data_IF_825507549434
#
_entry.id   IF_825507549434
#
_cell.length_a   1.000
_cell.length_b   1.000
_cell.length_c   1.000
_cell.angle_alpha   90.00
_cell.angle_beta   90.00
_cell.angle_gamma   90.00
#
_symmetry.space_group_name_H-M   'P 1'
#
loop_
_entity.id
_entity.type
_entity.pdbx_description
1 polymer ?
#
# COMPACT_ATOMS: atom_id res chain seq x y z
N UNK A 1 65.48 -24.94 2.95
CA UNK A 1 64.35 -25.89 2.72
C UNK A 1 64.88 -26.59 3.84
N UNK A 2 63.58 -26.50 5.55
CA UNK A 2 63.75 -27.30 6.60
C UNK A 2 62.55 -26.83 7.16
N UNK A 3 61.95 -27.63 7.83
CA UNK A 3 60.28 -27.77 8.33
C UNK A 3 60.70 -27.30 9.63
N UNK A 4 60.04 -26.41 10.63
CA UNK A 4 60.04 -26.47 11.88
C UNK A 4 58.12 -25.61 12.32
N UNK A 5 57.96 -26.88 12.93
CA UNK A 5 55.85 -27.11 13.08
C UNK A 5 55.90 -26.27 14.82
N UNK A 6 55.25 -25.16 14.86
CA UNK A 6 54.86 -24.69 15.76
C UNK A 6 53.59 -24.70 16.20
N UNK A 7 52.81 -25.24 17.44
CA UNK A 7 51.72 -25.32 17.56
C UNK A 7 50.82 -23.97 18.29
N UNK A 8 49.40 -24.46 17.98
CA UNK A 8 48.50 -23.43 18.17
C UNK A 8 47.85 -23.76 19.69
N UNK A 9 47.35 -22.18 20.12
CA UNK A 9 47.03 -22.25 21.33
C UNK A 9 45.96 -21.48 21.27
N UNK A 10 44.71 -21.96 21.24
CA UNK A 10 43.21 -21.22 21.86
C UNK A 10 43.21 -20.51 22.20
N UNK A 11 42.73 -19.24 22.85
CA UNK A 11 42.22 -18.31 23.27
C UNK A 11 40.32 -18.81 23.68
N UNK A 12 40.49 -18.71 24.90
CA UNK A 12 39.34 -19.30 25.60
C UNK A 12 38.01 -18.13 25.61
N UNK A 13 36.70 -18.07 24.86
CA UNK A 13 35.83 -17.08 24.74
C UNK A 13 35.03 -16.85 26.39
N UNK A 14 34.88 -15.87 26.97
CA UNK A 14 34.21 -15.53 28.28
C UNK A 14 32.57 -15.46 27.12
N UNK A 15 32.05 -16.51 28.32
CA UNK A 15 30.33 -17.40 27.98
C UNK A 15 29.65 -15.90 28.52
N UNK A 16 28.07 -15.72 28.14
CA UNK A 16 27.19 -14.78 28.52
C UNK A 16 26.60 -14.98 30.16
N UNK A 17 25.93 -13.17 30.01
CA UNK A 17 25.54 -13.69 31.24
C UNK A 17 24.60 -12.00 30.75
N UNK A 18 22.86 -12.13 30.79
CA UNK A 18 22.06 -11.57 31.47
C UNK A 18 21.54 -10.56 30.49
N UNK A 19 21.33 -10.43 29.23
CA UNK A 19 20.35 -9.11 29.03
C UNK A 19 18.79 -9.29 29.48
N UNK A 20 18.50 -8.36 30.38
CA UNK A 20 17.24 -8.26 30.23
C UNK A 20 15.80 -7.62 29.48
N UNK A 21 15.26 -8.78 29.01
CA UNK A 21 14.65 -7.66 27.77
C UNK A 21 13.42 -6.21 28.32
N UNK A 22 14.35 -5.22 28.07
CA UNK A 22 13.72 -3.70 28.63
C UNK A 22 12.54 -3.66 27.72
N UNK A 23 11.57 -4.46 27.57
CA UNK A 23 9.60 -3.90 26.98
C UNK A 23 9.84 -2.92 27.62
N UNK A 24 10.66 -1.40 26.91
CA UNK A 24 9.86 -0.38 26.89
C UNK A 24 8.98 0.06 26.22
N UNK A 25 7.77 0.57 27.09
CA UNK A 25 6.30 0.77 27.11
C UNK A 25 6.22 1.88 26.74
N UNK A 26 5.83 2.27 25.81
CA UNK A 26 5.45 3.99 25.43
C UNK A 26 4.32 3.45 26.57
N UNK A 27 4.32 4.79 27.51
CA UNK A 27 3.30 5.05 28.41
C UNK A 27 2.16 6.43 27.68
N UNK A 28 1.22 6.29 28.17
CA UNK A 28 0.12 7.36 27.44
C UNK A 28 0.27 8.63 27.62
N UNK A 29 1.59 9.32 28.39
CA UNK A 29 2.07 10.32 28.64
C UNK A 29 2.52 11.22 27.75
N UNK A 30 3.57 10.44 26.64
CA UNK A 30 4.75 11.25 25.65
C UNK A 30 3.73 12.46 24.63
N UNK A 31 2.59 12.33 24.49
CA UNK A 31 1.66 13.07 23.92
C UNK A 31 1.35 14.48 24.58
N UNK A 32 1.50 15.86 23.97
CA UNK A 32 0.87 16.97 24.56
C UNK A 32 -0.07 17.09 24.36
N UNK A 33 -1.50 16.85 24.80
CA UNK A 33 -2.63 17.31 24.21
C UNK A 33 -2.49 18.84 24.00
N UNK A 34 -2.39 19.25 22.79
CA UNK A 34 -3.12 20.33 22.28
C UNK A 34 -4.39 20.54 21.69
N UNK A 35 -4.97 21.46 21.75
CA UNK A 35 -6.33 22.07 21.81
C UNK A 35 -7.04 20.95 20.24
N UNK A 36 -8.52 20.76 20.32
CA UNK A 36 -8.52 20.51 18.44
C UNK A 36 -8.68 21.92 18.01
N UNK A 37 -7.57 21.52 16.56
CA UNK A 37 -7.92 22.49 15.34
C UNK A 37 -9.68 22.40 15.07
N UNK A 38 -10.42 23.63 15.32
CA UNK A 38 -11.75 23.61 14.60
C UNK A 38 -11.52 24.51 13.35
N UNK A 39 -11.93 23.24 12.67
CA UNK A 39 -12.03 23.64 11.13
C UNK A 39 -10.94 23.50 10.20
N UNK A 40 -10.49 22.55 9.72
CA UNK A 40 -9.77 22.46 8.60
C UNK A 40 -11.14 22.07 7.31
N UNK A 41 -11.66 22.33 6.36
CA UNK A 41 -12.43 22.11 5.41
C UNK A 41 -11.28 21.06 4.03
N UNK A 42 -11.97 19.95 3.86
CA UNK A 42 -11.01 18.90 3.15
C UNK A 42 -10.22 19.69 2.16
N UNK A 43 -8.74 19.39 2.40
CA UNK A 43 -7.98 19.93 1.32
C UNK A 43 -7.76 18.96 -0.21
N UNK A 44 -8.60 17.96 0.02
CA UNK A 44 -8.56 16.81 -0.52
C UNK A 44 -10.15 17.90 -1.81
N UNK A 45 -9.78 17.63 -3.01
CA UNK A 45 -11.14 17.85 -4.11
C UNK A 45 -12.17 16.96 -3.32
N UNK A 46 -13.34 17.42 -4.23
CA UNK A 46 -14.60 15.97 -3.96
C UNK A 46 -13.75 15.28 -4.88
N UNK A 47 -14.05 14.13 -4.61
CA UNK A 47 -14.02 12.58 -5.39
C UNK A 47 -15.14 13.32 -6.90
N UNK A 48 -13.98 13.31 -7.77
CA UNK A 48 -14.77 13.36 -9.08
C UNK A 48 -15.11 11.73 -9.65
N UNK A 49 -16.11 11.26 -9.21
CA UNK A 49 -16.84 10.11 -10.15
C UNK A 49 -16.12 9.98 -10.88
N UNK A 50 -16.04 8.43 -11.38
CA UNK A 50 -15.27 8.16 -13.23
C UNK A 50 -16.29 8.48 -13.72
N UNK A 51 -15.90 9.14 -14.78
CA UNK A 51 -16.59 9.75 -16.13
C UNK A 51 -16.60 8.37 -16.82
N UNK A 52 -18.07 8.07 -17.82
CA UNK A 52 -18.34 6.62 -18.41
C UNK A 52 -17.36 6.88 -19.14
N UNK A 53 -16.93 5.55 -19.67
CA UNK A 53 -16.14 5.13 -20.43
C UNK A 53 -16.77 5.19 -21.57
N UNK A 54 -16.38 6.45 -22.84
CA UNK A 54 -17.03 6.10 -24.17
C UNK A 54 -16.36 5.30 -25.12
N UNK A 55 -16.99 4.74 -25.80
CA UNK A 55 -16.02 3.40 -26.51
C UNK A 55 -15.18 4.46 -27.72
N UNK A 56 -14.11 4.39 -27.50
CA UNK A 56 -13.05 4.90 -28.77
C UNK A 56 -13.96 4.51 -29.95
N UNK A 57 -14.42 5.39 -30.54
CA UNK A 57 -14.67 5.28 -32.27
C UNK A 57 -13.19 5.53 -33.06
N UNK A 58 -13.55 5.03 -34.04
CA UNK A 58 -12.42 4.55 -35.08
C UNK A 58 -11.87 5.93 -35.73
N UNK A 59 -11.24 6.87 -35.60
CA UNK A 59 -10.19 7.86 -36.44
C UNK A 59 -9.62 6.62 -37.61
N UNK A 60 -10.50 7.22 -38.87
CA UNK A 60 -9.77 7.01 -40.06
C UNK A 60 -9.06 8.14 -40.59
N UNK A 61 -8.14 7.90 -41.51
CA UNK A 61 -7.52 8.39 -41.83
C UNK A 61 -5.95 7.90 -42.93
N UNK A 62 -6.57 7.88 -44.40
CA UNK A 62 -5.94 7.60 -45.41
C UNK A 62 -5.34 6.68 -46.00
N UNK A 63 -5.16 6.42 -47.21
CA UNK A 63 -4.76 4.73 -48.15
C UNK A 63 -3.36 5.50 -48.45
N UNK A 64 -2.53 4.70 -49.12
CA UNK A 64 -1.52 5.26 -50.16
C UNK A 64 -1.88 3.39 -50.89
N UNK A 65 -1.73 2.68 -52.13
CA UNK A 65 -1.91 2.01 -52.72
C UNK A 65 -0.70 1.24 -53.04
N UNK A 66 -0.37 -0.39 -53.44
CA UNK A 66 0.44 -0.88 -54.23
C UNK A 66 -0.01 -2.29 -54.11
N UNK A 67 -1.20 -2.95 -55.28
CA UNK A 67 -0.89 -4.45 -55.96
C UNK A 67 -0.24 -5.61 -55.32
N UNK A 68 -1.39 -6.28 -55.10
CA UNK A 68 -1.12 -7.77 -56.27
C UNK A 68 -0.71 -9.02 -55.70
N UNK A 69 -1.34 -9.81 -55.15
CA UNK A 69 -1.10 -11.44 -55.39
C UNK A 69 -2.01 -12.23 -54.21
N UNK A 70 -3.15 -13.15 -55.71
CA UNK A 70 -3.96 -14.00 -54.81
C UNK A 70 -3.21 -15.20 -54.45
N UNK A 71 -4.14 -16.67 -53.93
CA UNK A 71 -4.56 -16.34 -52.35
C UNK A 71 -4.13 -18.45 -52.07
N UNK A 72 -4.27 -18.61 -51.13
CA UNK A 72 -4.88 -19.75 -50.51
C UNK A 72 -5.11 -19.91 -49.27
N UNK A 73 -5.91 -20.89 -48.56
CA UNK A 73 -6.07 -21.75 -47.78
C UNK A 73 -5.78 -21.52 -46.22
N UNK A 74 -6.77 -22.00 -45.55
CA UNK A 74 -6.91 -22.54 -43.97
C UNK A 74 -7.35 -22.00 -42.91
N UNK A 75 -8.80 -22.27 -43.14
CA UNK A 75 -9.69 -21.49 -42.11
C UNK A 75 -9.13 -22.79 -40.65
N UNK A 76 -9.14 -22.44 -39.62
CA UNK A 76 -9.19 -22.87 -38.37
C UNK A 76 -9.94 -22.05 -37.28
N UNK A 77 -11.25 -23.05 -36.78
CA UNK A 77 -11.68 -22.49 -35.82
C UNK A 77 -11.11 -22.20 -34.74
N UNK A 78 -10.80 -20.72 -34.37
CA UNK A 78 -10.38 -21.01 -32.74
C UNK A 78 -11.63 -20.09 -32.10
N UNK A 79 -12.70 -20.88 -31.10
CA UNK A 79 -13.65 -19.60 -30.68
C UNK A 79 -13.02 -19.20 -29.52
N UNK A 80 -13.16 -18.24 -29.37
CA UNK A 80 -13.97 -17.59 -28.08
C UNK A 80 -13.78 -17.71 -26.63
N UNK A 81 -12.90 -17.19 -26.10
CA UNK A 81 -13.13 -15.57 -25.23
C UNK A 81 -14.41 -15.82 -24.53
N UNK A 82 -14.18 -15.84 -23.28
CA UNK A 82 -14.58 -15.14 -22.07
C UNK A 82 -16.05 -15.86 -21.22
N UNK A 83 -16.66 -15.75 -19.98
CA UNK A 83 -15.59 -14.89 -19.10
C UNK A 83 -15.26 -16.13 -17.58
N UNK A 84 -14.30 -15.32 -17.21
CA UNK A 84 -14.19 -15.87 -15.67
C UNK A 84 -15.02 -14.60 -15.10
N UNK A 85 -15.71 -15.81 -14.12
CA UNK A 85 -16.55 -15.38 -13.05
C UNK A 85 -15.81 -14.22 -12.15
N UNK A 86 -15.05 -12.92 -11.82
CA UNK A 86 -14.55 -12.09 -10.75
C UNK A 86 -15.86 -11.71 -10.39
N UNK A 87 -16.14 -12.37 -9.09
CA UNK A 87 -16.87 -11.54 -8.07
C UNK A 87 -17.29 -12.47 -7.24
N UNK A 88 -16.56 -13.46 -6.33
CA UNK A 88 -17.55 -14.76 -5.99
C UNK A 88 -17.65 -13.87 -3.94
N UNK A 89 -18.84 -13.49 -4.15
CA UNK A 89 -19.63 -12.78 -3.18
C UNK A 89 -20.67 -13.74 -3.00
N UNK A 90 -19.86 -14.83 -2.56
CA UNK A 90 -21.22 -15.82 -1.91
C UNK A 90 -21.36 -15.21 -0.82
N UNK A 91 -23.15 -14.47 -1.20
CA UNK A 91 -23.90 -14.03 -0.43
C UNK A 91 -24.75 -15.11 0.79
N UNK A 92 -23.49 -15.74 2.00
CA UNK A 92 -24.36 -16.43 2.66
C UNK A 92 -22.78 -16.98 3.32
N UNK A 93 -22.15 -16.15 3.90
CA UNK A 93 -21.27 -16.81 5.38
C UNK A 93 -21.42 -15.34 6.49
N UNK A 94 -22.19 -15.97 7.57
CA UNK A 94 -22.59 -14.75 8.25
C UNK A 94 -21.64 -14.45 9.36
N UNK A 95 -20.22 -15.33 9.11
CA UNK A 95 -18.72 -14.81 9.97
C UNK A 95 -17.42 -14.11 8.95
N UNK A 96 -17.65 -13.38 7.58
CA UNK A 96 -16.85 -12.55 6.83
C UNK A 96 -17.63 -11.07 7.42
N UNK A 97 -17.05 -10.14 7.62
CA UNK A 97 -17.19 -9.02 8.03
C UNK A 97 -17.96 -8.27 6.97
N UNK A 98 -18.94 -7.62 7.31
CA UNK A 98 -19.78 -6.98 6.16
C UNK A 98 -19.75 -7.45 4.50
N UNK A 99 -19.76 -9.27 4.64
CA UNK A 99 -20.08 -10.27 3.22
C UNK A 99 -18.82 -10.20 3.05
N UNK A 100 -17.78 -9.49 2.91
CA UNK A 100 -16.25 -9.83 2.35
C UNK A 100 -15.09 -10.88 2.68
N UNK A 101 -15.41 -11.74 1.67
CA UNK A 101 -14.30 -13.12 2.42
C UNK A 101 -12.62 -12.43 2.31
N UNK A 102 -11.89 -12.66 3.09
CA UNK A 102 -10.07 -12.86 2.99
C UNK A 102 -10.18 -14.20 1.64
N UNK A 103 -9.33 -13.66 0.42
CA UNK A 103 -8.96 -14.92 -0.27
C UNK A 103 -8.64 -16.50 0.62
N UNK A 104 -8.71 -17.21 0.38
CA UNK A 104 -8.32 -18.94 1.16
C UNK A 104 -6.99 -19.29 0.48
N UNK A 105 -6.22 -18.12 -0.69
CA UNK A 105 -5.56 -19.39 -0.94
C UNK A 105 -3.77 -19.42 -0.49
N UNK A 106 -3.23 -20.43 -0.39
CA UNK A 106 -1.82 -20.13 0.11
C UNK A 106 -1.02 -18.91 0.05
N UNK A 107 -1.24 -18.42 -1.38
CA UNK A 107 -0.74 -16.71 -1.04
C UNK A 107 -1.53 -15.89 0.18
N UNK A 108 -2.66 -15.73 0.12
CA UNK A 108 -3.09 -14.70 1.00
C UNK A 108 -2.69 -15.44 2.51
N UNK A 109 -2.78 -16.72 2.54
CA UNK A 109 -2.24 -17.07 3.55
C UNK A 109 -0.98 -16.52 4.14
N UNK A 110 -0.01 -17.27 3.50
CA UNK A 110 1.21 -16.88 3.48
C UNK A 110 1.86 -14.92 4.09
N UNK A 111 0.48 -14.71 3.13
CA UNK A 111 1.18 -13.17 3.29
C UNK A 111 0.05 -12.36 4.63
N UNK A 112 -0.54 -13.26 5.36
CA UNK A 112 -1.26 -12.79 6.45
C UNK A 112 -0.21 -13.32 7.91
N UNK A 113 0.20 -13.96 7.38
CA UNK A 113 1.53 -14.50 8.40
C UNK A 113 2.38 -13.69 8.73
N UNK A 114 2.96 -13.64 7.40
CA UNK A 114 4.35 -12.64 7.43
C UNK A 114 4.12 -11.26 7.90
N UNK A 115 3.04 -10.45 7.37
CA UNK A 115 2.81 -9.54 7.67
C UNK A 115 2.54 -9.05 9.50
N UNK A 116 1.57 -10.08 9.80
CA UNK A 116 1.29 -10.44 11.38
C UNK A 116 2.63 -10.54 11.69
N UNK A 117 3.70 -11.21 11.51
CA UNK A 117 5.06 -11.38 12.43
C UNK A 117 5.59 -10.09 12.07
N UNK A 118 5.86 -9.34 11.01
CA UNK A 118 6.50 -8.33 10.86
C UNK A 118 6.17 -6.42 11.00
N UNK A 119 4.92 -6.48 11.28
CA UNK A 119 4.60 -5.36 11.72
C UNK A 119 3.82 -5.57 13.13
N UNK A 120 3.79 -3.86 13.45
CA UNK A 120 2.76 -4.03 14.99
C UNK A 120 1.33 -4.38 14.48
N UNK A 121 0.85 -4.32 15.91
CA UNK A 121 -0.56 -4.92 15.67
C UNK A 121 -1.57 -3.70 15.25
N UNK A 122 -0.67 -2.34 15.37
CA UNK A 122 -1.88 -1.14 14.74
C UNK A 122 -1.93 -1.03 12.96
N UNK A 123 -0.69 -1.60 12.47
CA UNK A 123 -0.48 -0.97 11.11
C UNK A 123 -0.99 -2.70 10.43
N UNK A 124 -1.54 -3.99 11.59
CA UNK A 124 -1.71 -5.52 11.16
C UNK A 124 -3.53 -4.87 10.77
N UNK A 125 -3.70 -4.62 11.82
CA UNK A 125 -5.28 -3.84 12.28
C UNK A 125 -5.56 -3.41 10.70
N UNK A 126 -4.78 -2.02 10.74
CA UNK A 126 -4.95 -1.14 9.67
C UNK A 126 -5.21 -1.82 8.45
N UNK A 127 -3.88 -2.56 7.94
CA UNK A 127 -3.50 -3.09 6.63
C UNK A 127 -4.76 -4.12 6.23
N UNK A 128 -5.64 -4.87 7.25
CA UNK A 128 -6.78 -5.70 7.20
C UNK A 128 -7.61 -5.02 7.09
N UNK A 129 -8.59 -3.58 7.73
CA UNK A 129 -9.34 -2.77 6.80
C UNK A 129 -9.26 -2.28 5.88
N UNK A 130 -8.24 -1.63 5.48
CA UNK A 130 -7.94 -0.94 4.04
C UNK A 130 -8.16 -2.27 3.40
N UNK A 131 -8.44 -3.75 3.44
CA UNK A 131 -8.63 -4.67 2.76
C UNK A 131 -10.32 -4.69 2.64
N UNK A 132 -10.74 -4.69 4.07
CA UNK A 132 -12.24 -4.69 3.94
C UNK A 132 -13.00 -3.30 3.14
N UNK A 133 -12.31 -2.24 3.55
CA UNK A 133 -13.04 -0.76 3.12
C UNK A 133 -12.95 -0.92 1.59
N UNK A 134 -12.01 -1.33 1.07
CA UNK A 134 -11.27 -1.22 -0.37
C UNK A 134 -12.42 -1.93 -0.99
N UNK A 135 -12.54 -3.15 -0.59
CA UNK A 135 -13.46 -4.28 -1.26
C UNK A 135 -14.75 -4.19 -1.69
N UNK A 136 -14.70 -2.86 -0.52
CA UNK A 136 -16.91 -2.66 0.32
C UNK A 136 -16.85 -1.35 -0.51
N UNK A 137 -15.68 -0.45 -1.09
CA UNK A 137 -16.16 0.90 -2.04
C UNK A 137 -15.86 -0.18 -3.17
N UNK A 138 -14.91 -1.21 -3.55
CA UNK A 138 -15.45 -2.20 -5.04
C UNK A 138 -16.47 -2.08 -5.58
N UNK A 139 -17.28 -2.56 -4.26
CA UNK A 139 -19.00 -3.28 -4.95
C UNK A 139 -19.64 -1.71 -5.27
N UNK A 140 -19.61 -1.04 -4.09
CA UNK A 140 -20.35 0.52 -4.39
C UNK A 140 -20.06 1.12 -5.71
N UNK A 141 -18.55 1.19 -6.00
CA UNK A 141 -18.55 1.87 -7.44
C UNK A 141 -18.01 0.96 -8.65
N UNK A 142 -19.11 -0.55 -8.42
CA UNK A 142 -18.70 -1.70 -9.47
C UNK A 142 -17.30 -1.78 -10.36
N UNK A 143 -16.58 -1.54 -9.39
CA UNK A 143 -15.32 -1.62 -10.40
C UNK A 143 -15.01 -3.61 -9.61
N UNK A 144 -14.92 -4.17 -10.66
CA UNK A 144 -13.91 -5.58 -10.79
C UNK A 144 -12.24 -5.22 -10.24
N UNK A 145 -12.13 -6.25 -9.87
CA UNK A 145 -9.98 -6.38 -9.29
C UNK A 145 -10.24 -7.69 -9.11
N UNK A 146 -8.89 -7.98 -9.09
CA UNK A 146 -8.40 -9.05 -8.34
C UNK A 146 -8.08 -9.07 -6.36
N UNK A 147 -8.87 -9.93 -6.07
CA UNK A 147 -9.00 -9.89 -5.00
C UNK A 147 -7.91 -10.39 -3.65
N UNK A 148 -7.47 -11.30 -4.53
CA UNK A 148 -5.79 -11.51 -3.80
C UNK A 148 -5.11 -11.00 -3.76
N UNK A 149 -4.69 -9.79 -4.98
CA UNK A 149 -3.97 -8.90 -5.36
C UNK A 149 -4.41 -7.72 -4.58
N UNK A 150 -5.25 -7.31 -4.49
CA UNK A 150 -6.15 -6.49 -3.75
C UNK A 150 -5.75 -6.65 -2.58
N UNK A 151 -5.77 -7.90 -1.83
CA UNK A 151 -5.61 -8.42 -0.34
C UNK A 151 -4.11 -8.39 -0.03
N UNK A 152 -3.26 -8.87 -0.92
CA UNK A 152 -1.58 -8.70 -0.49
C UNK A 152 -1.12 -7.30 -0.69
N UNK A 153 -1.62 -6.02 -1.74
CA UNK A 153 -1.08 -5.18 -1.49
C UNK A 153 -1.99 -3.95 -0.29
N UNK A 154 -3.32 -4.57 0.07
CA UNK A 154 -3.80 -3.99 1.54
C UNK A 154 -2.51 -4.38 2.60
N UNK A 155 -2.18 -5.81 2.56
CA UNK A 155 -1.40 -6.18 3.74
C UNK A 155 0.03 -5.51 3.65
N UNK A 156 0.32 -5.79 2.27
CA UNK A 156 1.85 -5.02 2.40
C UNK A 156 2.37 -3.34 2.30
N UNK A 157 1.13 -2.81 2.51
CA UNK A 157 0.75 -1.04 1.61
C UNK A 157 1.86 -0.45 2.92
N UNK A 158 2.02 -0.50 4.11
CA UNK A 158 2.46 0.36 5.18
C UNK A 158 4.07 -0.96 5.82
N UNK A 159 3.90 -1.69 5.63
CA UNK A 159 5.49 -2.55 6.16
C UNK A 159 6.70 -2.25 6.13
N UNK A 160 6.52 -0.94 5.53
CA UNK A 160 8.03 0.17 5.04
C UNK A 160 7.82 0.65 6.50
N UNK A 161 6.96 1.15 7.33
CA UNK A 161 6.85 1.85 8.39
C UNK A 161 7.79 0.72 9.44
N UNK A 162 7.98 -0.17 9.01
CA UNK A 162 9.06 -0.91 10.32
C UNK A 162 10.43 -0.33 10.73
N UNK A 163 10.87 -1.03 11.67
CA UNK A 163 12.42 -0.42 12.06
C UNK A 163 13.30 -0.55 11.12
N UNK A 164 13.17 -1.22 10.56
CA UNK A 164 14.48 -2.18 9.24
C UNK A 164 14.40 -1.67 8.31
N UNK A 165 13.48 -0.26 7.92
CA UNK A 165 13.37 0.20 6.94
C UNK A 165 13.64 1.52 7.15
N UNK A 166 13.77 2.03 7.72
CA UNK A 166 14.13 3.66 8.95
C UNK A 166 15.09 3.86 8.50
N UNK A 167 16.38 3.22 8.09
CA UNK A 167 17.92 3.96 7.48
C UNK A 167 17.67 3.52 5.85
N UNK A 168 16.43 3.15 5.12
CA UNK A 168 16.82 2.86 3.34
C UNK A 168 16.89 4.01 2.89
N UNK A 169 16.80 5.44 3.33
CA UNK A 169 16.88 6.50 2.47
C UNK A 169 15.45 6.50 1.31
N UNK A 170 14.89 5.94 1.44
CA UNK A 170 13.51 5.11 0.24
C UNK A 170 12.36 5.76 1.10
N UNK A 171 11.58 6.94 0.37
CA UNK A 171 10.06 6.64 0.93
C UNK A 171 9.53 4.93 1.08
N UNK A 172 8.98 5.19 2.54
CA UNK A 172 8.21 3.92 3.23
C UNK A 172 7.39 3.01 2.19
N UNK A 173 6.64 3.59 1.47
CA UNK A 173 5.82 3.38 0.23
C UNK A 173 6.16 2.18 -0.80
N UNK A 174 7.98 2.91 -1.18
CA UNK A 174 8.71 2.06 -2.23
C UNK A 174 9.32 1.28 -1.45
N UNK A 175 9.45 1.01 0.13
CA UNK A 175 10.21 0.01 0.93
C UNK A 175 9.50 -1.08 0.98
N UNK A 176 8.39 -0.72 1.18
CA UNK A 176 6.75 -1.84 1.16
C UNK A 176 6.38 -2.40 -0.02
N UNK A 177 6.01 -1.52 -1.35
CA UNK A 177 5.92 -2.70 -2.63
C UNK A 177 7.40 -3.09 -3.43
N UNK A 178 8.63 -2.99 -2.66
CA UNK A 178 9.78 -4.03 -2.70
C UNK A 178 9.76 -5.03 -2.17
N UNK A 179 9.25 -4.81 -0.73
CA UNK A 179 9.13 -5.96 0.30
C UNK A 179 7.80 -7.19 -0.84
N UNK A 180 6.84 -6.45 -1.14
CA UNK A 180 5.78 -7.09 -1.60
C UNK A 180 6.26 -8.09 -2.90
N UNK A 181 6.99 -6.85 -3.38
CA UNK A 181 7.52 -7.79 -4.92
C UNK A 181 8.31 -8.80 -4.56
N UNK A 182 9.24 -8.62 -3.75
CA UNK A 182 10.33 -9.37 -3.20
C UNK A 182 9.29 -11.05 -3.05
N UNK A 183 8.17 -10.78 -1.77
CA UNK A 183 7.50 -12.00 -1.39
C UNK A 183 7.34 -12.64 -2.80
N UNK A 184 6.60 -12.09 -4.05
CA UNK A 184 5.93 -12.68 -4.71
C UNK A 184 6.61 -13.06 -5.63
N UNK A 185 7.43 -12.80 -5.66
CA UNK A 185 8.32 -12.90 -6.91
C UNK A 185 8.53 -14.14 -6.02
N UNK A 186 9.19 -14.81 -5.38
CA UNK A 186 9.64 -15.76 -4.40
C UNK A 186 8.85 -17.03 -4.64
N UNK A 187 7.38 -16.32 -5.29
CA UNK A 187 6.29 -17.40 -5.38
C UNK A 187 5.49 -17.59 -6.33
N UNK A 188 6.23 -17.06 -7.24
CA UNK A 188 6.14 -17.33 -9.35
C UNK A 188 4.92 -16.78 -9.32
N UNK A 189 4.70 -15.26 -9.02
CA UNK A 189 3.50 -14.61 -9.23
C UNK A 189 3.86 -14.27 -10.15
N UNK A 190 2.88 -13.95 -11.59
CA UNK A 190 3.24 -13.51 -12.61
C UNK A 190 3.66 -11.80 -12.79
N UNK A 191 4.72 -11.39 -13.34
CA UNK A 191 5.54 -10.09 -13.44
C UNK A 191 4.23 -9.00 -13.61
N UNK A 192 2.99 -8.92 -14.58
CA UNK A 192 2.24 -8.13 -14.17
C UNK A 192 1.48 -8.00 -13.12
N UNK A 193 0.78 -9.32 -12.04
CA UNK A 193 0.44 -9.53 -11.00
C UNK A 193 1.22 -8.37 -9.94
N UNK A 194 2.84 -8.54 -10.03
CA UNK A 194 3.52 -7.94 -8.78
C UNK A 194 3.87 -6.63 -9.21
N UNK A 195 3.79 -6.12 -10.46
CA UNK A 195 3.70 -4.36 -10.96
C UNK A 195 2.58 -4.01 -10.58
N UNK A 196 0.97 -4.40 -11.05
CA UNK A 196 0.23 -3.68 -10.29
C UNK A 196 -0.13 -3.71 -8.75
N UNK A 197 0.43 -5.05 -7.92
CA UNK A 197 0.75 -5.23 -6.43
C UNK A 197 1.85 -4.03 -6.09
N UNK A 198 2.66 -3.84 -6.36
CA UNK A 198 3.96 -2.95 -6.43
C UNK A 198 3.63 -1.16 -6.98
N UNK A 199 2.89 -0.73 -7.29
CA UNK A 199 1.97 -0.15 -8.36
C UNK A 199 1.15 0.67 -7.18
N UNK A 200 0.15 -0.47 -6.99
CA UNK A 200 -0.64 -0.02 -5.57
C UNK A 200 -0.06 -0.04 -4.34
N UNK A 201 0.92 -0.21 -3.88
CA UNK A 201 1.23 0.25 -2.75
C UNK A 201 2.64 1.35 -2.76
N UNK A 202 3.43 1.98 -3.89
CA UNK A 202 4.42 3.04 -4.51
C UNK A 202 3.32 3.74 -4.08
N UNK A 203 1.79 4.24 -5.06
CA UNK A 203 0.87 5.37 -4.91
C UNK A 203 -0.28 4.87 -3.63
N UNK A 204 -0.42 4.68 -2.89
CA UNK A 204 -1.40 4.54 -2.03
C UNK A 204 -1.87 6.06 -0.86
N UNK A 205 -0.28 6.40 -0.75
CA UNK A 205 -0.43 8.25 -0.56
C UNK A 205 -0.37 9.15 -1.64
N UNK A 206 -0.53 8.54 -2.68
CA UNK A 206 -0.36 9.80 -3.75
C UNK A 206 -2.00 10.16 -4.19
N UNK A 207 -2.90 10.88 -3.37
CA UNK A 207 -4.64 10.95 -3.85
C UNK A 207 -4.31 12.15 -5.07
N UNK A 208 -5.52 12.13 -5.87
CA UNK A 208 -5.92 12.18 -7.01
C UNK A 208 -5.06 11.72 -8.31
N UNK A 209 -4.25 10.46 -8.32
CA UNK A 209 -3.74 9.56 -9.08
C UNK A 209 -4.52 8.33 -9.21
N UNK A 210 -4.32 7.72 -8.38
CA UNK A 210 -4.41 6.21 -7.97
C UNK A 210 -6.05 6.08 -8.75
N UNK A 211 -7.01 6.97 -8.30
CA UNK A 211 -8.24 6.45 -8.75
C UNK A 211 -8.96 6.50 -10.01
N UNK A 212 -7.95 6.78 -11.61
CA UNK A 212 -7.75 6.40 -12.80
C UNK A 212 -6.71 6.08 -13.38
N UNK A 213 -6.26 4.89 -12.07
CA UNK A 213 -5.30 3.76 -12.78
C UNK A 213 -6.10 2.10 -12.41
N UNK A 214 -5.67 1.00 -12.40
CA UNK A 214 -5.88 -0.31 -12.73
C UNK A 214 -7.27 -0.57 -11.00
N UNK A 215 -7.48 -1.31 -10.85
CA UNK A 215 -9.14 -1.58 -10.26
C UNK A 215 -8.26 -1.96 -8.84
N UNK A 216 -7.31 -2.63 -8.86
CA UNK A 216 -6.38 -3.31 -7.76
C UNK A 216 -5.31 -1.65 -7.07
N UNK A 217 -5.12 -0.07 -7.95
CA UNK A 217 -4.42 0.50 -7.33
C UNK A 217 -5.46 1.51 -7.00
N UNK A 218 -6.52 1.57 -7.61
CA UNK A 218 -7.89 2.89 -6.72
C UNK A 218 -8.11 2.17 -5.67
N UNK A 219 -8.63 0.83 -5.83
CA UNK A 219 -9.36 0.28 -4.61
C UNK A 219 -8.14 -0.13 -2.96
N UNK A 220 -6.95 0.22 -3.08
CA UNK A 220 -6.53 0.14 -2.11
C UNK A 220 -5.88 1.37 -1.58
N UNK A 221 -6.20 2.49 -2.98
CA UNK A 221 -5.98 3.54 -2.23
C UNK A 221 -7.55 4.08 -1.75
N UNK A 222 -8.57 3.64 -2.06
CA UNK A 222 -9.77 3.85 -2.04
C UNK A 222 -10.42 3.51 0.36
N UNK A 223 -9.04 2.01 0.17
CA UNK A 223 -9.30 1.25 1.27
C UNK A 223 -8.45 2.34 2.54
N UNK A 224 -7.40 2.56 2.12
CA UNK A 224 -6.81 3.95 2.90
C UNK A 224 -7.08 5.08 3.34
N UNK A 225 -7.61 5.84 2.49
CA UNK A 225 -8.58 7.19 1.84
C UNK A 225 -9.87 7.16 3.33
N UNK A 226 -10.67 5.76 3.27
CA UNK A 226 -11.77 5.33 4.12
C UNK A 226 -11.09 5.62 5.75
N UNK A 227 -9.76 4.59 5.77
CA UNK A 227 -9.18 4.08 7.19
C UNK A 227 -8.94 5.46 7.54
N UNK A 228 -7.85 6.15 7.27
CA UNK A 228 -7.21 7.11 7.57
C UNK A 228 -8.01 8.47 7.94
N UNK A 229 -8.24 8.64 6.38
CA UNK A 229 -8.79 10.17 5.90
C UNK A 229 -10.59 10.23 6.15
N UNK A 230 -11.27 9.32 6.39
CA UNK A 230 -12.45 9.57 6.06
C UNK A 230 -13.45 9.82 5.09
N UNK A 231 -12.59 9.81 3.75
CA UNK A 231 -12.82 9.73 2.40
C UNK A 231 -14.02 8.66 2.39
N UNK A 232 -15.02 9.00 1.39
CA UNK A 232 -15.91 8.05 1.44
C UNK A 232 -16.76 7.46 2.52
N UNK A 233 -16.19 8.17 3.65
CA UNK A 233 -17.26 7.40 4.57
C UNK A 233 -18.66 6.93 4.72
N UNK A 234 -19.16 8.11 4.35
CA UNK A 234 -21.11 7.96 4.40
C UNK A 234 -21.41 7.06 3.00
N UNK A 235 -20.22 7.01 2.15
CA UNK A 235 -20.76 5.93 1.15
C UNK A 235 -21.28 4.76 1.27
N UNK A 236 -20.68 3.66 2.67
CA UNK A 236 -20.58 2.88 2.53
C UNK A 236 -21.80 2.45 4.03
N UNK A 237 -22.95 1.27 4.01
CA UNK A 237 -23.60 1.66 5.17
C UNK A 237 -22.96 1.35 6.86
N UNK A 238 -23.52 1.74 7.83
CA UNK A 238 -23.11 1.36 9.00
C UNK A 238 -22.77 0.37 9.70
N UNK A 239 -23.73 -0.54 8.81
CA UNK A 239 -23.56 -1.95 9.55
C UNK A 239 -21.87 -2.38 8.95
N UNK A 240 -21.64 -2.26 7.89
CA UNK A 240 -20.48 -2.53 7.40
C UNK A 240 -19.33 -1.99 7.39
N UNK A 241 -19.82 -0.50 8.03
CA UNK A 241 -18.31 0.23 9.17
C UNK A 241 -18.06 -0.83 10.20
N UNK A 242 -19.49 -0.95 11.17
CA UNK A 242 -19.38 -1.50 12.71
C UNK A 242 -18.85 -2.98 12.26
N UNK A 243 -18.64 -3.97 11.40
CA UNK A 243 -18.81 -5.38 10.93
C UNK A 243 -17.02 -5.07 10.90
N UNK A 244 -16.89 -4.33 10.17
CA UNK A 244 -14.96 -4.44 10.17
C UNK A 244 -14.54 -3.68 11.07
N UNK A 245 -14.58 -3.37 11.99
CA UNK A 245 -13.87 -2.31 13.28
C UNK A 245 -14.38 -3.26 14.00
N UNK A 246 -15.45 -3.69 14.49
CA UNK A 246 -15.86 -5.02 15.61
C UNK A 246 -14.52 -6.33 15.09
N UNK A 247 -14.52 -6.42 13.95
CA UNK A 247 -13.40 -7.69 13.40
C UNK A 247 -12.05 -7.24 13.40
N UNK A 248 -11.65 -5.79 13.38
CA UNK A 248 -10.29 -4.77 13.28
C UNK A 248 -10.11 -3.80 14.22
N UNK A 249 -10.28 -3.70 15.30
CA UNK A 249 -10.52 -3.02 16.36
C UNK A 249 -9.40 -1.76 16.01
N UNK A 250 -9.80 -0.55 16.45
CA UNK A 250 -9.03 0.83 15.93
C UNK A 250 -8.67 1.76 16.78
N UNK A 251 -8.51 1.39 18.55
CA UNK A 251 -8.28 1.87 19.83
C UNK A 251 -7.07 3.24 19.80
N UNK A 252 -7.62 4.34 19.55
CA UNK A 252 -7.02 5.25 19.61
C UNK A 252 -5.80 5.54 17.65
N UNK A 253 -6.74 5.13 17.33
CA UNK A 253 -5.93 4.56 15.85
C UNK A 253 -5.37 5.82 15.40
N UNK A 254 -5.63 7.25 14.89
CA UNK A 254 -5.56 8.77 14.56
C UNK A 254 -4.41 8.55 14.91
N UNK A 255 -4.17 8.83 16.75
CA UNK A 255 -2.94 9.16 17.64
C UNK A 255 -2.40 7.99 16.70
N UNK A 256 -2.09 7.06 17.12
CA UNK A 256 -1.23 5.72 16.85
C UNK A 256 -0.53 6.35 15.17
N UNK A 257 -1.43 6.35 14.38
CA UNK A 257 -0.81 6.02 13.13
C UNK A 257 0.05 7.37 12.82
N UNK A 258 -0.56 8.58 13.21
CA UNK A 258 0.31 9.17 13.33
C UNK A 258 2.05 9.03 13.91
N UNK A 259 1.91 8.07 14.70
CA UNK A 259 3.56 7.90 15.66
C UNK A 259 3.79 7.45 14.72
N UNK A 260 3.23 6.38 14.08
CA UNK A 260 3.65 5.39 13.34
C UNK A 260 4.53 5.68 12.16
N UNK A 261 3.85 7.19 11.26
CA UNK A 261 4.37 7.53 10.26
C UNK A 261 5.47 8.69 10.71
N UNK A 262 5.29 9.40 11.95
CA UNK A 262 6.58 10.10 12.30
C UNK A 262 7.62 9.21 12.81
N UNK A 263 7.58 8.06 13.08
CA UNK A 263 8.61 6.43 14.05
C UNK A 263 9.50 6.57 12.47
N UNK A 264 8.67 6.13 11.56
CA UNK A 264 8.75 5.66 10.14
C UNK A 264 9.55 6.69 9.31
N UNK A 265 9.63 7.62 9.15
CA UNK A 265 10.15 8.74 8.51
C UNK A 265 11.06 9.60 8.75
N UNK A 266 11.41 9.95 10.66
CA UNK A 266 11.73 10.51 10.78
C UNK A 266 13.28 10.99 10.99
N UNK A 267 14.03 9.51 10.24
CA UNK A 267 14.98 9.45 10.61
C UNK A 267 15.62 9.72 9.02
N UNK A 268 14.94 9.96 7.82
CA UNK A 268 14.76 10.05 6.44
C UNK A 268 13.69 11.25 5.80
N UNK A 269 14.12 12.48 6.61
CA UNK A 269 13.07 13.84 6.19
C UNK A 269 12.96 13.77 5.29
N UNK A 270 13.81 13.92 4.14
CA UNK A 270 14.41 14.34 2.69
C UNK A 270 13.12 13.49 1.96
N UNK A 271 12.71 12.21 2.36
CA UNK A 271 11.56 11.11 1.62
C UNK A 271 10.22 12.31 1.53
N UNK A 272 10.17 13.20 2.45
CA UNK A 272 8.83 13.60 2.15
C UNK A 272 8.44 14.79 1.49
N UNK A 273 9.31 15.01 0.73
CA UNK A 273 9.84 16.04 -0.38
C UNK A 273 8.21 15.86 -1.13
N UNK A 274 7.05 16.96 -1.11
CA UNK A 274 6.13 16.52 -2.42
C UNK A 274 5.05 15.77 -1.68
N UNK A 275 4.94 15.59 -0.57
CA UNK A 275 4.04 14.50 -0.20
C UNK A 275 3.31 14.55 1.16
N UNK A 276 2.38 13.98 1.48
CA UNK A 276 1.34 14.28 2.58
C UNK A 276 2.23 14.37 4.26
N UNK A 277 3.07 13.24 3.22
CA UNK A 277 4.10 12.92 4.71
C UNK A 277 4.68 14.37 5.84
N UNK A 278 5.09 15.11 4.78
CA UNK A 278 5.78 16.62 5.52
C UNK A 278 5.02 17.39 6.52
N UNK A 279 3.33 16.87 6.46
CA UNK A 279 2.66 17.70 7.59
C UNK A 279 2.80 16.58 8.37
N UNK A 280 2.94 15.51 8.42
CA UNK A 280 2.87 14.68 10.04
C UNK A 280 4.11 15.20 10.44
N UNK A 281 5.34 15.08 9.96
CA UNK A 281 7.14 15.90 9.86
C UNK A 281 6.38 16.89 10.37
N UNK A 282 6.44 18.38 10.10
CA UNK A 282 6.22 19.62 10.28
C UNK A 282 5.07 19.60 11.65
N UNK A 283 4.22 18.76 12.47
CA UNK A 283 3.70 18.66 13.52
C UNK A 283 4.54 18.11 14.33
N UNK A 284 4.88 16.91 14.14
CA UNK A 284 5.74 15.93 15.45
C UNK A 284 6.97 16.01 15.58
N UNK A 285 7.38 16.71 14.74
CA UNK A 285 9.14 16.72 14.57
C UNK A 285 9.71 18.24 14.67
N UNK A 286 9.82 18.63 16.05
CA UNK A 286 10.88 19.68 16.56
C UNK A 286 11.92 20.07 15.56
N UNK A 287 12.08 21.91 15.15
CA UNK A 287 12.63 22.23 13.97
C UNK A 287 12.97 21.40 12.67
N UNK A 288 12.38 20.44 12.45
CA UNK A 288 11.65 19.89 10.67
C UNK A 288 10.99 21.12 10.15
N UNK A 289 11.33 21.55 9.15
CA UNK A 289 11.66 22.43 7.85
C UNK A 289 10.86 21.82 6.49
N UNK A 290 10.07 22.06 6.27
CA UNK A 290 9.67 21.80 4.86
C UNK A 290 10.16 21.72 3.70
N UNK A 291 10.80 21.14 2.65
CA UNK A 291 11.38 22.04 1.43
C UNK A 291 10.30 22.51 0.65
N UNK A 292 10.86 23.78 0.29
CA UNK A 292 10.11 24.63 -0.88
C UNK A 292 10.20 23.95 -2.19
N UNK A 293 9.81 23.65 -2.68
CA UNK A 293 9.70 23.18 -3.97
C UNK A 293 9.44 24.75 -5.13
N UNK A 294 9.08 25.69 -5.04
CA UNK A 294 9.57 27.23 -5.42
C UNK A 294 11.12 27.29 -5.24
N UNK A 295 11.28 27.44 -4.23
CA UNK A 295 12.61 27.61 -4.19
C UNK A 295 13.68 26.71 -4.67
N UNK A 296 13.46 25.33 -4.66
CA UNK A 296 13.68 24.13 -5.58
C UNK A 296 14.02 24.68 -7.08
N UNK A 297 12.60 25.40 -7.44
CA UNK A 297 13.02 25.58 -9.46
C UNK A 297 13.77 27.08 -9.33
N UNK A 298 13.75 28.29 -8.31
CA UNK A 298 14.25 29.59 -8.21
C UNK A 298 16.09 29.50 -8.35
N UNK A 299 16.34 28.42 -7.53
CA UNK A 299 17.73 28.40 -6.79
C UNK A 299 18.36 27.15 -7.66
N UNK A 300 18.01 26.65 -8.91
CA UNK A 300 18.64 25.53 -9.72
C UNK A 300 19.61 26.45 -10.66
N UNK A 301 20.59 25.57 -10.76
CA UNK A 301 21.61 25.93 -11.39
C UNK A 301 21.61 26.58 -13.16
N UNK A 302 20.33 26.52 -13.86
CA UNK A 302 19.95 26.90 -14.69
C UNK A 302 20.16 28.21 -14.84
N UNK A 303 20.88 28.59 -15.60
CA UNK A 303 20.44 30.66 -15.78
C UNK A 303 19.31 30.62 -17.01
N UNK A 304 18.76 31.77 -16.55
CA UNK A 304 17.74 32.58 -17.11
C UNK A 304 18.03 34.49 -17.58
#
# INVERSE_FOLDING_TARGET
MRIGLIRTTRRPTPERRGGRNATSGFSRTDFPDRAPLSGAASAFPPTVGPAPATPCGLYGGTAVARRSGDPETGGVAGGTGGPRDQVIVLKDDSSAPAGVRVPDSRLARETTELVRDSTSELIYHHSRRVYFFGSLQAINRGLSCDPELLYVAAMFHDLGLSEPFHGSGRRFEVDSADEARRFLRARQVPDDSIRRVWTAIALHTTPGIPEFMEPEVALLTAGVEYDVLGIGYHDLDEADRAAVVAAHPRPAFKQRILAAFTDGIRSKPQTTFGNVKADVLAHYVPGFERGDFVRTILDSPWAE
#
